data_IF_493271587303
#
_entry.id   IF_493271587303
#
_cell.length_a   1.000
_cell.length_b   1.000
_cell.length_c   1.000
_cell.angle_alpha   90.00
_cell.angle_beta   90.00
_cell.angle_gamma   90.00
#
_symmetry.space_group_name_H-M   'P 1'
#
loop_
_entity.id
_entity.type
_entity.pdbx_description
1 polymer ?
#
# COMPACT_ATOMS: atom_id res chain seq x y z
N UNK A 1 33.62 -30.00 6.84
CA UNK A 1 32.13 -30.36 6.86
C UNK A 1 31.15 -29.65 8.24
N UNK A 2 32.41 -28.61 9.65
CA UNK A 2 31.49 -28.33 10.20
C UNK A 2 30.75 -26.65 10.28
N UNK A 3 31.58 -26.31 8.60
CA UNK A 3 31.30 -24.98 8.17
C UNK A 3 29.98 -25.01 7.27
N UNK A 4 29.95 -26.08 6.99
CA UNK A 4 29.28 -26.59 5.56
C UNK A 4 27.35 -26.59 6.20
N UNK A 5 27.49 -27.55 7.76
CA UNK A 5 26.72 -27.96 8.55
C UNK A 5 26.04 -26.52 8.99
N UNK A 6 26.58 -25.44 9.33
CA UNK A 6 26.51 -24.32 9.78
C UNK A 6 25.77 -23.12 8.84
N UNK A 7 25.99 -23.23 7.20
CA UNK A 7 26.11 -22.69 6.23
C UNK A 7 24.65 -23.44 5.45
N UNK A 8 24.37 -24.68 5.88
CA UNK A 8 23.04 -24.72 5.73
C UNK A 8 21.77 -24.63 6.65
N UNK A 9 21.97 -24.25 8.09
CA UNK A 9 21.38 -24.34 9.06
C UNK A 9 21.01 -22.61 8.36
N UNK A 10 22.37 -21.85 8.48
CA UNK A 10 21.89 -20.65 7.97
C UNK A 10 20.54 -20.71 6.85
N UNK A 11 20.88 -21.02 5.99
CA UNK A 11 19.83 -21.16 4.81
C UNK A 11 18.63 -21.88 5.14
N UNK A 12 18.20 -22.60 5.90
CA UNK A 12 16.92 -23.32 6.28
C UNK A 12 16.21 -22.32 7.08
N UNK A 13 16.95 -21.36 7.59
CA UNK A 13 16.38 -20.38 8.59
C UNK A 13 16.43 -19.34 8.01
N UNK A 14 15.88 -19.13 6.95
CA UNK A 14 15.07 -18.17 6.33
C UNK A 14 13.98 -17.89 6.76
N UNK A 15 14.26 -16.93 7.60
CA UNK A 15 12.10 -16.40 8.48
C UNK A 15 11.61 -15.95 6.87
N UNK A 16 9.98 -15.98 7.12
CA UNK A 16 9.02 -15.16 6.84
C UNK A 16 9.05 -14.34 7.03
N UNK A 17 9.99 -12.99 6.13
CA UNK A 17 10.22 -11.77 6.48
C UNK A 17 9.34 -10.96 5.99
N UNK A 18 7.68 -10.74 7.00
CA UNK A 18 7.16 -9.57 6.43
C UNK A 18 7.42 -8.36 6.23
N UNK A 19 7.32 -8.08 4.68
CA UNK A 19 8.00 -6.42 4.36
C UNK A 19 6.59 -5.91 5.28
N UNK A 20 7.03 -4.56 6.23
CA UNK A 20 6.01 -3.83 7.01
C UNK A 20 6.11 -2.81 5.54
N UNK A 21 4.96 -2.23 5.04
CA UNK A 21 4.56 -1.24 4.57
C UNK A 21 4.61 -0.07 5.85
N UNK A 22 5.39 0.97 5.41
CA UNK A 22 5.12 2.56 6.49
C UNK A 22 4.04 2.15 7.50
N UNK A 23 3.90 2.44 8.66
CA UNK A 23 2.77 2.36 9.50
C UNK A 23 1.85 3.66 9.17
N UNK A 24 2.38 4.65 8.44
CA UNK A 24 1.95 5.65 8.32
C UNK A 24 2.40 6.26 6.55
N UNK A 25 1.80 6.49 5.50
CA UNK A 25 2.08 6.74 4.40
C UNK A 25 1.07 8.08 3.70
N UNK A 26 1.79 8.98 3.38
CA UNK A 26 1.52 10.17 3.28
C UNK A 26 1.52 10.24 1.27
N UNK A 27 0.61 10.44 0.57
CA UNK A 27 0.19 10.74 -0.70
C UNK A 27 0.17 12.49 -0.66
N UNK A 28 1.46 12.87 -1.53
CA UNK A 28 1.41 14.22 -1.58
C UNK A 28 0.55 14.49 -2.70
N UNK A 29 -0.03 15.76 -2.83
CA UNK A 29 -0.60 16.64 -3.58
C UNK A 29 0.09 16.54 -5.14
N UNK A 30 -0.83 15.69 -5.56
CA UNK A 30 -0.27 15.39 -7.26
C UNK A 30 -0.48 16.42 -8.19
N UNK A 31 0.16 17.39 -8.85
CA UNK A 31 0.15 18.17 -9.41
C UNK A 31 -0.41 17.78 -11.08
N UNK A 32 -1.29 18.39 -11.75
CA UNK A 32 -1.54 18.20 -13.40
C UNK A 32 -1.93 19.12 -14.01
N UNK A 33 -2.06 19.35 -15.11
CA UNK A 33 -1.68 20.27 -16.30
C UNK A 33 -3.42 21.01 -15.99
N UNK A 34 -4.08 21.72 -16.40
CA UNK A 34 -5.27 22.56 -16.45
C UNK A 34 -5.44 22.53 -17.84
N UNK A 35 -4.59 22.53 -18.53
CA UNK A 35 -4.39 23.32 -19.60
C UNK A 35 -5.56 22.04 -20.97
N UNK A 36 -6.15 22.69 -21.55
CA UNK A 36 -7.55 22.28 -22.31
C UNK A 36 -6.08 21.25 -23.68
N UNK A 37 -6.35 19.63 -23.79
CA UNK A 37 -5.46 18.77 -24.54
C UNK A 37 -4.62 18.71 -23.87
N UNK A 38 -4.23 18.90 -22.54
CA UNK A 38 -2.88 18.41 -21.90
C UNK A 38 -3.46 16.57 -21.78
N UNK A 39 -2.14 16.03 -21.96
CA UNK A 39 -2.03 14.29 -21.48
C UNK A 39 -2.02 14.50 -19.95
N UNK A 40 -1.67 15.23 -19.24
CA UNK A 40 -1.30 15.30 -18.04
C UNK A 40 -2.34 15.52 -17.06
N UNK A 41 -3.93 15.29 -17.50
CA UNK A 41 -5.17 15.17 -16.91
C UNK A 41 -5.14 14.16 -16.15
N UNK A 42 -5.29 13.76 -15.17
CA UNK A 42 -5.70 11.88 -14.66
C UNK A 42 -7.23 12.09 -15.40
N UNK A 43 -7.40 11.91 -16.12
CA UNK A 43 -9.05 11.29 -17.00
C UNK A 43 -9.55 9.85 -16.90
N UNK A 44 -8.62 9.14 -16.45
CA UNK A 44 -8.76 8.07 -16.21
C UNK A 44 -9.13 7.89 -14.30
N UNK A 45 -9.14 8.99 -13.59
CA UNK A 45 -8.87 8.39 -12.26
C UNK A 45 -7.78 8.54 -11.35
N UNK A 46 -7.65 8.95 -10.39
CA UNK A 46 -6.41 7.98 -9.81
C UNK A 46 -6.82 7.53 -8.22
N UNK A 47 -6.34 6.63 -8.14
CA UNK A 47 -6.58 5.69 -6.89
C UNK A 47 -5.60 5.18 -6.08
N UNK A 48 -5.46 4.52 -5.29
CA UNK A 48 -4.58 3.58 -4.11
C UNK A 48 -5.37 2.34 -3.93
N UNK A 49 -5.03 1.56 -4.87
CA UNK A 49 -5.49 0.13 -4.25
C UNK A 49 -4.32 -0.38 -2.81
N UNK A 50 -5.03 -1.07 -1.71
CA UNK A 50 -4.75 -1.63 -0.72
C UNK A 50 -5.07 -2.85 -0.29
N UNK A 51 -4.45 -3.68 0.19
CA UNK A 51 -5.01 -5.40 0.25
C UNK A 51 -3.73 -6.05 1.44
N UNK A 52 -3.65 -6.77 2.10
CA UNK A 52 -2.93 -7.49 2.78
C UNK A 52 -2.12 -9.07 2.38
N UNK A 53 -1.12 -9.86 2.55
CA UNK A 53 -0.93 -11.05 2.20
C UNK A 53 -1.91 -12.35 2.83
N UNK A 54 -2.00 -11.43 3.99
CA UNK A 54 -3.26 -12.68 4.89
C UNK A 54 -4.76 -12.22 4.70
N UNK A 55 -5.69 -13.11 5.04
CA UNK A 55 -7.42 -13.31 4.56
C UNK A 55 -7.44 -12.31 6.43
N UNK A 56 -6.74 -12.50 7.50
CA UNK A 56 -7.29 -11.63 8.97
C UNK A 56 -7.15 -10.12 8.20
N UNK A 57 -7.79 -9.69 8.84
CA UNK A 57 -8.12 -7.79 8.85
C UNK A 57 -7.32 -7.28 9.46
N UNK A 58 -6.69 -6.31 8.70
CA UNK A 58 -6.03 -5.07 9.53
C UNK A 58 -6.92 -3.92 9.41
N UNK A 59 -6.62 -3.08 10.50
CA UNK A 59 -7.65 -2.08 10.70
C UNK A 59 -6.78 -0.78 10.05
N UNK A 60 -7.19 0.08 9.19
CA UNK A 60 -6.34 1.14 8.70
C UNK A 60 -7.05 2.43 8.42
N UNK A 61 -6.82 3.50 8.88
CA UNK A 61 -7.05 4.71 9.26
C UNK A 61 -6.45 5.95 7.85
N UNK A 62 -7.89 6.01 6.77
CA UNK A 62 -7.64 6.95 6.15
C UNK A 62 -7.79 8.39 7.13
N UNK A 63 -6.75 9.36 6.38
CA UNK A 63 -6.70 10.77 6.67
C UNK A 63 -6.77 11.49 6.01
N UNK A 64 -8.00 11.89 5.69
CA UNK A 64 -8.04 12.83 4.55
C UNK A 64 -7.24 14.54 4.94
N UNK A 65 -6.70 15.50 4.01
CA UNK A 65 -5.96 15.93 4.56
C UNK A 65 -6.84 17.50 4.33
N UNK A 66 -6.84 17.68 5.70
CA UNK A 66 -8.20 19.42 6.13
C UNK A 66 -9.51 18.35 6.58
N UNK A 67 -9.49 17.07 6.70
CA UNK A 67 -10.80 16.17 7.14
C UNK A 67 -10.73 15.57 7.76
N UNK A 68 -12.11 14.34 8.27
CA UNK A 68 -11.98 13.63 9.21
C UNK A 68 -11.29 12.21 8.77
N UNK A 69 -11.27 11.97 9.49
CA UNK A 69 -9.99 10.01 9.72
C UNK A 69 -11.63 9.27 9.67
N UNK A 70 -11.76 8.41 8.40
CA UNK A 70 -12.21 7.41 8.22
C UNK A 70 -11.55 5.81 8.76
N UNK A 71 -11.79 4.70 9.61
CA UNK A 71 -10.95 4.03 9.71
C UNK A 71 -12.17 2.55 8.75
N UNK A 72 -11.35 1.83 8.63
CA UNK A 72 -11.91 0.31 7.93
C UNK A 72 -10.80 -0.45 7.79
N UNK A 73 -11.42 -1.85 7.59
CA UNK A 73 -10.80 -3.32 7.52
C UNK A 73 -10.38 -3.80 6.04
N UNK A 74 -8.83 -4.53 6.01
CA UNK A 74 -8.41 -4.76 4.95
C UNK A 74 -7.67 -5.67 4.85
N UNK A 75 -8.31 -6.54 4.21
CA UNK A 75 -7.08 -8.14 3.53
C UNK A 75 -7.06 -8.19 2.32
N UNK A 76 -6.88 -9.92 2.20
CA UNK A 76 -6.44 -10.10 0.58
C UNK A 76 -7.76 -10.77 0.37
N UNK A 77 -8.97 -10.95 1.23
CA UNK A 77 -10.15 -11.10 0.92
C UNK A 77 -11.18 -9.81 1.09
N UNK A 78 -10.73 -8.85 1.94
CA UNK A 78 -11.21 -7.10 1.36
C UNK A 78 -10.64 -6.31 1.19
N UNK A 79 -10.25 -6.26 -0.27
CA UNK A 79 -9.07 -5.45 -0.56
C UNK A 79 -10.18 -4.39 -0.74
N UNK A 80 -9.44 -2.71 -0.77
CA UNK A 80 -10.01 -1.27 -1.10
C UNK A 80 -9.46 -0.59 -2.09
N UNK A 81 -9.77 0.11 -2.63
CA UNK A 81 -10.08 1.57 -3.80
C UNK A 81 -10.13 2.71 -2.70
N UNK A 82 -9.13 3.56 -2.85
CA UNK A 82 -9.28 4.42 -2.64
C UNK A 82 -9.37 5.70 -3.60
N UNK A 83 -10.00 6.45 -4.21
CA UNK A 83 -10.04 7.20 -5.06
C UNK A 83 -9.98 8.59 -4.61
N UNK A 84 -8.88 8.93 -5.03
CA UNK A 84 -8.15 10.11 -4.69
C UNK A 84 -8.55 11.34 -6.03
N UNK A 85 -8.78 11.02 -6.46
CA UNK A 85 -9.43 12.15 -7.63
C UNK A 85 -10.65 10.96 -9.04
N UNK A 86 -11.64 11.66 -9.39
CA UNK A 86 -12.65 10.46 -9.86
C UNK A 86 -12.14 11.16 -11.45
N UNK A 87 -12.43 9.69 -12.43
CA UNK A 87 -12.15 10.35 -13.58
C UNK A 87 -12.94 11.38 -14.27
#
# INVERSE_FOLDING_TARGET
MRALIVFTILFVVQFKLNAQLSKVHYIPPIAYSSEAGSNAIPNQGHYLYLSTPITSSVTVNEIAVGGATTSLEVSNSIPRVFVIDAP
#
